data_IF_757999858741
#
_entry.id   IF_757999858741
#
_cell.length_a   1.000
_cell.length_b   1.000
_cell.length_c   1.000
_cell.angle_alpha   90.00
_cell.angle_beta   90.00
_cell.angle_gamma   90.00
#
_symmetry.space_group_name_H-M   'P 1'
#
loop_
_entity.id
_entity.type
_entity.pdbx_description
1 polymer ?
#
# COMPACT_ATOMS: atom_id res chain seq x y z
N UNK A 1 24.35 -4.52 18.98
CA UNK A 1 24.85 -3.58 18.52
C UNK A 1 23.74 -2.94 17.98
N UNK A 2 24.24 -1.54 17.16
CA UNK A 2 23.61 -0.14 17.09
C UNK A 2 22.83 -0.63 15.64
N UNK A 3 21.69 -0.50 15.41
CA UNK A 3 20.92 -0.25 14.26
C UNK A 3 21.84 1.09 13.62
N UNK A 4 22.20 1.13 12.24
CA UNK A 4 22.48 2.40 11.32
C UNK A 4 21.70 2.36 10.82
N UNK A 5 20.60 3.60 11.40
CA UNK A 5 19.67 4.30 10.79
C UNK A 5 20.67 5.53 9.78
N UNK A 6 20.39 5.54 8.40
CA UNK A 6 20.80 6.35 7.33
C UNK A 6 19.90 7.23 7.02
N UNK A 7 19.15 7.82 7.65
CA UNK A 7 18.51 9.33 7.14
C UNK A 7 18.77 10.57 6.86
N UNK A 8 18.75 11.04 5.85
CA UNK A 8 19.68 11.85 5.15
C UNK A 8 19.09 13.14 5.60
N UNK A 9 17.66 12.57 6.08
CA UNK A 9 16.41 13.83 6.88
C UNK A 9 16.54 13.82 8.39
N UNK A 10 16.92 14.65 9.22
CA UNK A 10 16.88 14.65 10.53
C UNK A 10 15.30 14.35 10.93
N UNK A 11 14.45 14.88 10.54
CA UNK A 11 13.00 14.00 10.75
C UNK A 11 12.49 12.61 10.34
N UNK A 12 13.14 11.88 9.60
CA UNK A 12 13.20 10.79 9.43
C UNK A 12 13.89 9.41 10.71
N UNK A 13 15.19 10.31 11.33
CA UNK A 13 15.70 9.94 12.09
C UNK A 13 14.59 10.00 13.59
N UNK A 14 13.85 11.06 13.54
CA UNK A 14 13.06 11.44 14.40
C UNK A 14 11.94 10.34 14.67
N UNK A 15 11.48 9.65 13.37
CA UNK A 15 10.37 8.74 12.93
C UNK A 15 10.98 7.52 13.56
N UNK A 16 11.88 7.50 13.76
CA UNK A 16 12.72 5.05 13.99
C UNK A 16 11.89 4.54 14.68
N UNK A 17 12.07 5.35 15.85
CA UNK A 17 11.34 4.93 17.22
C UNK A 17 9.94 4.94 16.99
N UNK A 18 9.21 5.27 16.97
CA UNK A 18 8.26 5.34 15.91
C UNK A 18 7.87 3.76 15.02
N UNK A 19 8.60 4.08 13.93
CA UNK A 19 8.62 2.90 13.23
C UNK A 19 8.31 1.91 13.55
N UNK A 20 9.68 1.85 14.68
CA UNK A 20 9.59 0.30 15.15
C UNK A 20 8.30 0.24 16.42
N UNK A 21 7.98 0.49 16.90
CA UNK A 21 6.85 0.33 17.63
C UNK A 21 5.59 0.46 16.85
N UNK A 22 5.57 0.68 15.76
CA UNK A 22 4.14 0.05 14.77
C UNK A 22 4.97 -0.97 14.56
N UNK A 23 5.69 -1.21 13.90
CA UNK A 23 6.18 -2.55 12.88
C UNK A 23 6.03 -3.49 14.11
N UNK A 24 6.32 -3.38 15.39
CA UNK A 24 6.15 -4.30 16.71
C UNK A 24 4.59 -4.48 16.93
N UNK A 25 3.90 -3.60 16.96
CA UNK A 25 2.05 -3.91 16.78
C UNK A 25 1.50 -4.46 15.90
N UNK A 26 2.38 -4.17 14.42
CA UNK A 26 1.83 -4.72 13.08
C UNK A 26 2.75 -6.46 12.69
N UNK A 27 3.60 -7.02 13.65
CA UNK A 27 4.24 -8.13 13.60
C UNK A 27 4.77 -8.14 11.94
N UNK A 28 5.62 -7.25 11.45
CA UNK A 28 6.10 -7.40 10.47
C UNK A 28 7.05 -7.63 10.58
N UNK A 29 7.78 -8.37 9.35
CA UNK A 29 8.77 -9.11 8.78
C UNK A 29 9.87 -8.27 8.46
N UNK A 30 11.03 -7.87 9.13
CA UNK A 30 11.64 -6.94 9.28
C UNK A 30 12.36 -6.88 8.39
N UNK A 31 12.97 -8.37 7.73
CA UNK A 31 14.45 -8.72 6.94
C UNK A 31 14.18 -8.52 5.46
N UNK A 32 13.16 -8.26 5.34
CA UNK A 32 12.97 -7.85 3.42
C UNK A 32 12.30 -6.42 2.87
N UNK A 33 11.56 -5.83 3.71
CA UNK A 33 11.15 -4.22 3.79
C UNK A 33 12.31 -3.46 3.56
N UNK A 34 12.02 -2.67 2.42
CA UNK A 34 12.34 -1.36 2.15
C UNK A 34 11.80 0.08 1.86
N UNK A 35 11.80 0.81 2.91
CA UNK A 35 10.92 1.73 2.77
C UNK A 35 11.20 3.53 1.84
N UNK A 36 10.74 3.81 1.33
CA UNK A 36 10.98 5.15 0.50
C UNK A 36 10.17 5.99 0.57
N UNK A 37 10.99 7.33 0.98
CA UNK A 37 10.47 8.55 1.39
C UNK A 37 10.84 9.24 -0.02
N UNK A 38 9.79 10.02 -1.03
CA UNK A 38 9.57 10.34 -2.05
C UNK A 38 9.35 11.87 -1.40
N UNK A 39 10.08 13.13 -2.34
CA UNK A 39 9.83 14.44 -2.40
C UNK A 39 8.45 14.74 -3.03
N UNK A 40 7.52 13.99 -3.86
CA UNK A 40 6.36 13.57 -4.70
C UNK A 40 4.95 13.48 -3.56
N UNK A 41 4.06 14.42 -3.21
CA UNK A 41 2.49 14.03 -2.78
C UNK A 41 2.25 13.61 -4.07
N UNK A 42 2.25 12.68 -4.85
CA UNK A 42 2.07 11.78 -6.57
C UNK A 42 0.39 11.57 -6.38
N UNK A 43 -0.42 12.15 -6.91
CA UNK A 43 -1.95 11.90 -7.13
C UNK A 43 -2.02 10.57 -7.89
N UNK A 44 -1.04 9.75 -8.20
CA UNK A 44 -0.91 9.15 -9.43
C UNK A 44 -0.60 7.77 -8.71
N UNK A 45 -1.28 6.35 -8.97
CA UNK A 45 -1.88 5.04 -9.24
C UNK A 45 -1.07 4.36 -7.66
N UNK A 46 -1.61 3.23 -7.50
CA UNK A 46 -0.88 2.05 -6.32
C UNK A 46 -0.07 1.47 -7.50
N UNK A 47 0.15 1.62 -9.03
CA UNK A 47 1.35 1.25 -10.12
C UNK A 47 2.31 2.47 -9.70
N UNK A 48 2.44 3.14 -9.20
CA UNK A 48 3.78 3.95 -9.36
C UNK A 48 4.86 3.42 -9.14
N UNK A 49 5.48 3.43 -10.27
CA UNK A 49 6.94 3.06 -10.24
C UNK A 49 7.94 4.26 -10.18
N UNK A 50 8.89 4.46 -9.39
CA UNK A 50 9.80 5.98 -9.56
C UNK A 50 9.98 6.12 -11.26
N UNK A 51 9.47 7.56 -11.97
CA UNK A 51 9.67 7.40 -13.05
C UNK A 51 11.14 8.05 -13.38
N UNK A 52 11.72 7.36 -14.07
CA UNK A 52 13.10 7.84 -14.63
C UNK A 52 13.31 9.32 -15.11
N UNK A 53 13.91 10.16 -14.36
CA UNK A 53 14.31 11.27 -15.12
C UNK A 53 13.37 12.64 -14.54
N UNK A 54 12.46 12.20 -13.58
CA UNK A 54 12.34 13.15 -12.92
C UNK A 54 12.82 13.93 -11.29
N UNK A 55 13.03 14.83 -11.96
CA UNK A 55 14.21 15.67 -10.59
C UNK A 55 13.05 14.94 -9.26
N UNK A 56 12.48 15.23 -9.12
CA UNK A 56 11.53 15.22 -7.74
C UNK A 56 11.31 13.83 -6.81
N UNK A 57 12.23 12.73 -7.95
CA UNK A 57 12.18 11.47 -7.26
C UNK A 57 13.33 11.36 -6.99
N UNK A 58 14.85 12.49 -7.13
CA UNK A 58 15.82 12.41 -7.09
C UNK A 58 16.37 12.68 -5.51
N UNK A 59 15.16 13.77 -4.64
CA UNK A 59 15.35 13.94 -3.93
C UNK A 59 14.81 12.86 -2.72
N UNK A 60 14.66 11.88 -2.76
CA UNK A 60 14.42 10.68 -1.50
C UNK A 60 15.09 9.61 -1.30
N UNK A 61 14.97 9.64 0.20
CA UNK A 61 15.56 8.90 0.95
C UNK A 61 15.14 7.76 1.33
N UNK A 62 15.70 6.41 1.84
CA UNK A 62 15.34 5.44 2.32
C UNK A 62 15.82 4.78 3.52
N UNK A 63 14.89 3.74 4.60
CA UNK A 63 15.23 3.37 5.31
C UNK A 63 15.13 1.93 5.02
N UNK A 64 16.57 1.34 5.09
CA UNK A 64 16.94 0.02 4.56
C UNK A 64 16.55 -0.78 5.85
N UNK A 65 15.96 -1.86 6.15
CA UNK A 65 15.15 -2.43 7.79
C UNK A 65 15.90 -3.81 7.70
N UNK A 66 16.57 -4.31 6.61
CA UNK A 66 16.97 -5.39 6.57
C UNK A 66 18.02 -6.03 7.44
N UNK A 67 17.87 -6.99 8.71
CA UNK A 67 18.48 -7.23 9.81
C UNK A 67 19.81 -8.28 9.00
N UNK A 68 19.76 -8.94 7.93
CA UNK A 68 20.45 -9.90 7.61
C UNK A 68 21.38 -8.85 6.32
N UNK A 69 23.10 -9.43 6.92
CA UNK A 69 24.14 -8.64 6.58
C UNK A 69 24.31 -9.73 4.82
N UNK A 70 23.65 -10.32 4.95
CA UNK A 70 24.08 -11.02 3.59
C UNK A 70 23.42 -10.15 2.34
N UNK A 71 22.97 -9.17 2.58
CA UNK A 71 22.60 -8.05 1.45
C UNK A 71 23.56 -6.48 1.97
N UNK A 72 24.34 -6.07 0.80
CA UNK A 72 25.15 -5.10 1.33
C UNK A 72 24.09 -3.96 1.21
N UNK A 73 24.57 -3.58 2.46
CA UNK A 73 23.14 -1.69 2.67
C UNK A 73 23.75 -0.87 1.27
N UNK A 74 22.90 -1.03 0.61
CA UNK A 74 23.21 0.06 -0.51
C UNK A 74 23.52 1.42 0.26
N UNK A 75 24.11 2.11 -0.24
CA UNK A 75 24.28 3.60 0.15
C UNK A 75 23.24 4.27 -0.60
N UNK A 76 22.71 5.77 -0.17
CA UNK A 76 21.66 6.16 -0.59
C UNK A 76 22.22 6.73 -2.32
N UNK A 77 23.41 7.10 -2.95
CA UNK A 77 23.63 7.28 -3.90
C UNK A 77 23.80 5.88 -4.90
N UNK A 78 23.92 4.47 -4.29
CA UNK A 78 24.13 3.34 -4.78
C UNK A 78 22.44 3.20 -5.14
N UNK A 79 21.46 3.22 -4.04
CA UNK A 79 20.02 3.12 -4.46
C UNK A 79 19.55 4.05 -5.47
N UNK A 80 20.08 5.40 -5.60
CA UNK A 80 19.64 5.60 -6.63
C UNK A 80 20.28 5.80 -7.48
N UNK A 81 21.45 4.79 -8.01
CA UNK A 81 22.28 4.69 -9.19
C UNK A 81 21.29 3.10 -9.28
N UNK A 82 21.27 2.32 -8.60
CA UNK A 82 20.17 1.13 -8.70
C UNK A 82 18.59 1.25 -8.90
N UNK A 83 18.35 2.48 -8.91
CA UNK A 83 17.38 2.63 -9.10
C UNK A 83 17.18 3.11 -11.07
N UNK A 84 18.42 4.18 -11.08
CA UNK A 84 18.78 4.54 -12.53
C UNK A 84 19.21 3.21 -13.44
N UNK A 85 19.71 2.68 -12.95
CA UNK A 85 20.36 1.70 -13.98
C UNK A 85 19.42 0.44 -14.51
N UNK A 86 17.67 0.24 -13.36
CA UNK A 86 17.28 -0.71 -13.98
C UNK A 86 17.28 -2.11 -13.57
N UNK A 87 18.46 -2.33 -13.59
CA UNK A 87 19.11 -3.25 -13.49
C UNK A 87 19.37 -4.52 -12.00
N UNK A 88 19.06 -3.88 -10.81
CA UNK A 88 19.34 -4.57 -9.68
C UNK A 88 18.20 -4.80 -9.36
N UNK A 89 17.40 -4.71 -9.53
CA UNK A 89 15.95 -5.18 -8.32
C UNK A 89 15.30 -7.06 -8.69
N UNK A 90 16.51 -7.08 -8.95
CA UNK A 90 15.60 -8.69 -9.58
C UNK A 90 15.90 -9.77 -7.53
N UNK A 91 17.02 -9.38 -7.21
CA UNK A 91 17.71 -10.41 -6.38
C UNK A 91 17.47 -9.64 -4.55
N UNK A 92 17.75 -8.65 -4.17
CA UNK A 92 18.07 -8.27 -3.07
C UNK A 92 16.44 -7.39 -2.29
N UNK A 93 15.40 -7.67 -2.86
CA UNK A 93 14.30 -6.56 -1.78
C UNK A 93 13.34 -7.19 -2.54
N UNK A 94 12.03 -7.86 -1.76
CA UNK A 94 11.50 -8.35 -2.06
C UNK A 94 9.74 -7.28 -1.82
N UNK A 95 9.71 -6.01 -0.53
CA UNK A 95 8.62 -5.64 -0.41
C UNK A 95 8.87 -3.71 -0.82
N UNK A 96 7.95 -2.88 -0.98
CA UNK A 96 8.38 -1.52 -0.74
C UNK A 96 7.24 -0.92 -0.70
N UNK A 97 7.51 -0.01 0.68
CA UNK A 97 6.48 1.14 0.78
C UNK A 97 7.03 2.93 0.28
N UNK A 98 6.22 2.81 -0.34
CA UNK A 98 5.98 4.36 -0.51
C UNK A 98 5.44 5.86 0.55
N UNK A 99 6.29 6.58 1.35
CA UNK A 99 5.38 7.43 1.57
C UNK A 99 6.04 8.91 0.90
N UNK A 100 5.05 9.73 0.91
CA UNK A 100 5.74 11.13 0.57
C UNK A 100 6.17 12.17 1.33
N UNK A 101 7.30 12.71 1.50
CA UNK A 101 8.37 13.55 2.09
C UNK A 101 7.65 14.20 3.19
N UNK A 102 6.29 14.81 2.89
CA UNK A 102 5.23 15.63 3.55
C UNK A 102 4.69 14.32 4.97
N UNK A 103 4.44 13.33 4.40
CA UNK A 103 3.71 12.40 5.34
C UNK A 103 5.11 12.54 6.44
N UNK A 104 6.29 12.21 6.08
CA UNK A 104 7.18 11.85 6.78
C UNK A 104 7.20 13.17 7.89
N UNK A 105 7.44 14.41 7.17
CA UNK A 105 7.54 15.56 7.91
C UNK A 105 6.45 15.86 8.75
N UNK A 106 4.61 15.28 8.77
CA UNK A 106 4.08 15.35 9.27
C UNK A 106 3.85 14.88 11.02
N UNK A 107 2.93 15.48 12.09
CA UNK A 107 2.87 14.94 13.31
C UNK A 107 2.88 13.31 13.37
N UNK A 108 3.25 12.89 14.22
CA UNK A 108 3.19 11.69 14.58
C UNK A 108 1.95 10.49 14.67
N UNK A 109 1.31 11.16 14.81
CA UNK A 109 -0.03 10.26 14.40
C UNK A 109 -0.53 10.79 13.45
N UNK A 110 -0.57 11.38 12.30
CA UNK A 110 -0.62 11.52 10.54
C UNK A 110 0.73 10.16 10.19
N UNK A 111 1.74 10.89 10.64
CA UNK A 111 2.44 9.72 9.91
C UNK A 111 2.10 8.11 10.48
N UNK A 112 2.17 7.75 11.81
CA UNK A 112 1.73 6.65 12.04
C UNK A 112 0.20 5.91 11.38
N UNK A 113 -0.61 6.96 10.76
CA UNK A 113 -2.01 6.52 9.91
C UNK A 113 -1.10 6.01 8.90
N UNK A 114 -0.58 6.56 8.05
CA UNK A 114 -0.33 6.37 6.76
C UNK A 114 0.46 5.39 6.58
N UNK A 115 1.65 5.44 7.72
CA UNK A 115 2.31 4.21 8.10
C UNK A 115 1.98 2.33 8.26
N UNK A 116 0.96 2.70 8.97
CA UNK A 116 -0.05 1.43 9.18
C UNK A 116 -0.70 0.94 8.23
N UNK A 117 -1.23 1.96 7.32
CA UNK A 117 -2.02 1.38 6.48
C UNK A 117 -1.21 0.91 5.30
N UNK A 118 0.10 1.72 4.62
CA UNK A 118 0.81 0.73 4.09
C UNK A 118 1.26 -0.26 4.58
N UNK A 119 1.55 -0.49 5.21
CA UNK A 119 2.04 -2.04 6.28
C UNK A 119 1.12 -3.16 5.93
N UNK A 120 -0.28 -2.70 6.42
CA UNK A 120 -1.51 -3.40 6.17
C UNK A 120 -1.23 -3.91 4.68
N UNK A 121 -1.30 -3.19 3.90
CA UNK A 121 -1.32 -3.32 2.36
C UNK A 121 -0.29 -4.49 1.93
N UNK A 122 1.16 -4.69 2.63
CA UNK A 122 2.21 -4.99 3.07
C UNK A 122 1.40 -6.77 3.17
N UNK A 123 0.90 -7.15 4.60
CA UNK A 123 0.55 -8.30 4.96
C UNK A 123 -0.52 -8.62 4.29
N UNK A 124 -1.23 -7.62 3.31
CA UNK A 124 -2.24 -8.22 2.60
C UNK A 124 -1.22 -9.07 1.09
N UNK A 125 -0.34 -8.27 0.95
CA UNK A 125 0.34 -8.71 -0.74
C UNK A 125 1.02 -10.09 -0.48
N UNK A 126 1.92 -10.09 1.25
CA UNK A 126 2.24 -11.42 1.67
C UNK A 126 2.09 -12.54 1.57
N UNK A 127 -0.05 -12.06 2.08
CA UNK A 127 -0.91 -13.47 2.15
C UNK A 127 -1.02 -13.26 0.55
N UNK A 128 -1.34 -12.73 -0.15
CA UNK A 128 -1.49 -13.04 -1.81
C UNK A 128 -1.05 -11.83 -2.23
N UNK A 129 0.21 -12.25 -3.15
CA UNK A 129 0.77 -11.16 -4.24
C UNK A 129 -0.80 -10.51 -5.14
N UNK A 130 -1.37 -11.31 -5.80
CA UNK A 130 -2.31 -11.35 -6.66
C UNK A 130 -3.45 -9.40 -6.20
N UNK A 131 -3.61 -9.66 -4.88
CA UNK A 131 -4.51 -8.66 -3.80
C UNK A 131 -5.52 -7.39 -4.47
N UNK A 132 -4.17 -6.89 -4.43
CA UNK A 132 -4.13 -5.57 -4.96
C UNK A 132 -4.54 -5.20 -6.89
N UNK A 133 -3.76 -6.62 -7.49
CA UNK A 133 -4.29 -6.08 -9.00
C UNK A 133 -5.61 -6.57 -9.25
N UNK A 134 -6.32 -7.69 -8.32
CA UNK A 134 -7.50 -7.63 -8.43
C UNK A 134 -8.64 -6.68 -7.81
N UNK A 135 -8.44 -6.62 -6.82
CA UNK A 135 -8.77 -5.13 -5.85
C UNK A 135 -8.93 -4.13 -6.85
N UNK A 136 -8.14 -3.67 -7.90
CA UNK A 136 -7.87 -2.60 -8.95
C UNK A 136 -9.23 -2.30 -10.01
N UNK A 137 -9.90 -3.82 -10.18
CA UNK A 137 -10.79 -3.78 -11.06
C UNK A 137 -12.03 -3.29 -10.46
N UNK A 138 -12.46 -3.87 -8.87
CA UNK A 138 -13.19 -2.90 -8.08
C UNK A 138 -13.71 -1.21 -7.96
N UNK A 139 -12.28 -0.75 -8.57
CA UNK A 139 -11.95 0.28 -8.59
C UNK A 139 -13.42 1.22 -9.69
N UNK A 140 -13.18 0.64 -10.72
CA UNK A 140 -14.33 0.95 -11.69
C UNK A 140 -15.54 0.87 -11.41
N UNK A 141 -15.71 -0.28 -10.24
CA UNK A 141 -17.21 -0.06 -9.85
C UNK A 141 -18.14 1.30 -9.18
N UNK A 142 -18.83 1.60 -9.78
CA UNK A 142 -19.50 2.88 -9.19
C UNK A 142 -19.73 3.35 -7.67
N UNK A 143 -20.27 1.39 -7.15
CA UNK A 143 -20.52 1.61 -5.64
C UNK A 143 -19.54 1.47 -4.83
N UNK A 144 -17.62 2.15 -5.18
CA UNK A 144 -17.09 2.52 -4.08
C UNK A 144 -16.68 3.71 -4.20
N UNK A 145 -17.61 4.61 -4.94
CA UNK A 145 -17.44 5.99 -4.58
C UNK A 145 -16.42 6.86 -4.79
N UNK A 146 -16.03 8.18 -4.51
CA UNK A 146 -14.90 9.33 -4.63
C UNK A 146 -13.69 8.78 -3.74
N UNK A 147 -13.89 7.99 -2.64
CA UNK A 147 -12.95 7.76 -1.53
C UNK A 147 -12.05 6.75 -1.57
N UNK A 148 -12.71 5.97 -2.76
CA UNK A 148 -12.04 4.14 -2.37
C UNK A 148 -11.63 3.65 -1.29
N UNK A 149 -12.06 4.08 0.31
CA UNK A 149 -11.79 3.82 1.31
C UNK A 149 -12.81 2.87 1.80
N UNK A 150 -14.47 2.54 1.00
CA UNK A 150 -15.14 1.36 0.67
C UNK A 150 -14.63 -0.22 0.34
N UNK A 151 -13.21 0.05 -0.35
CA UNK A 151 -12.70 -1.32 -1.06
C UNK A 151 -12.27 -2.34 -0.04
N UNK A 152 -12.68 -3.44 0.01
CA UNK A 152 -12.29 -4.10 1.29
C UNK A 152 -10.93 -4.45 1.13
N UNK A 153 -9.72 -4.03 0.84
CA UNK A 153 -8.41 -3.35 0.94
C UNK A 153 -8.18 -2.54 1.95
N UNK A 154 -8.49 -1.16 1.14
CA UNK A 154 -8.52 -0.14 1.83
C UNK A 154 -9.46 -0.32 3.59
N UNK A 155 -10.48 -1.02 3.37
CA UNK A 155 -11.49 -1.29 4.50
C UNK A 155 -10.80 -1.25 5.56
N UNK A 156 -9.71 -2.71 5.59
CA UNK A 156 -8.89 -3.66 6.31
C UNK A 156 -7.51 -2.66 6.60
N UNK A 157 -7.03 -1.67 5.64
CA UNK A 157 -5.87 -1.19 5.85
C UNK A 157 -6.31 -0.26 6.83
N UNK A 158 -7.10 0.88 6.58
CA UNK A 158 -7.69 2.09 7.39
C UNK A 158 -8.30 1.44 8.37
N UNK A 159 -8.89 0.51 8.71
CA UNK A 159 -9.06 -0.37 10.33
C UNK A 159 -8.17 -0.08 11.36
N UNK A 160 -7.02 -0.97 10.40
CA UNK A 160 -6.18 -1.84 11.04
C UNK A 160 -5.38 -0.24 11.59
N UNK A 161 -5.18 0.27 10.86
CA UNK A 161 -4.53 1.88 11.34
C UNK A 161 -5.15 2.83 12.30
N UNK A 162 -6.42 2.70 12.58
CA UNK A 162 -7.04 2.76 13.73
C UNK A 162 -6.39 1.78 14.82
N UNK A 163 -6.64 0.71 14.83
CA UNK A 163 -6.05 0.33 16.15
C UNK A 163 -4.73 0.41 16.65
N UNK A 164 -3.74 0.75 15.63
CA UNK A 164 -2.42 0.91 15.91
C UNK A 164 -2.64 2.30 16.88
N UNK A 165 -3.29 3.41 16.14
CA UNK A 165 -3.20 4.60 16.58
C UNK A 165 -4.15 5.14 17.96
N UNK A 166 -4.80 4.12 17.89
CA UNK A 166 -5.37 4.14 19.60
C UNK A 166 -4.63 3.27 20.48
N UNK A 167 -4.04 2.36 19.86
CA UNK A 167 -3.06 1.49 21.03
C UNK A 167 -1.97 2.39 21.00
N UNK A 168 -1.54 3.04 20.10
CA UNK A 168 -0.20 4.51 20.60
C UNK A 168 0.01 5.41 20.68
N UNK A 169 -1.45 6.27 20.65
CA UNK A 169 -2.11 7.61 21.48
C UNK A 169 -3.14 7.30 21.92
N UNK A 170 -3.45 6.80 22.31
CA UNK A 170 -5.52 6.39 22.98
C UNK A 170 -6.03 6.91 22.23
N UNK A 171 -7.60 6.57 22.73
CA UNK A 171 -8.83 7.17 21.93
C UNK A 171 -8.65 8.85 22.13
N UNK A 172 -8.88 9.28 23.13
CA UNK A 172 -8.55 10.44 23.20
C UNK A 172 -8.45 11.57 21.96
N UNK A 173 -6.57 11.22 21.79
CA UNK A 173 -5.95 11.46 21.12
C UNK A 173 -6.50 11.33 19.53
N UNK A 174 -6.54 10.37 18.94
CA UNK A 174 -7.16 9.70 18.29
C UNK A 174 -8.37 10.38 17.48
N UNK A 175 -9.58 10.39 18.51
CA UNK A 175 -11.01 11.28 18.44
C UNK A 175 -10.48 12.88 18.02
N UNK A 176 -9.82 13.56 18.79
CA UNK A 176 -9.14 14.80 18.45
C UNK A 176 -8.52 15.29 17.51
N UNK A 177 -7.74 14.30 16.72
CA UNK A 177 -6.91 14.28 15.79
C UNK A 177 -8.08 14.44 14.41
N UNK A 178 -8.95 12.96 14.44
CA UNK A 178 -9.82 13.39 13.62
C UNK A 178 -10.40 14.17 13.50
N UNK A 179 -11.24 14.86 14.70
CA UNK A 179 -11.89 16.11 14.45
C UNK A 179 -11.45 17.62 13.90
N UNK A 180 -10.12 17.84 14.36
CA UNK A 180 -9.68 18.28 13.83
C UNK A 180 -9.34 18.03 11.96
N UNK A 181 -8.87 16.97 11.60
CA UNK A 181 -8.77 16.94 10.38
C UNK A 181 -9.86 16.82 9.62
N UNK A 182 -11.25 16.57 10.14
CA UNK A 182 -12.33 16.64 9.09
C UNK A 182 -13.24 18.47 9.22
N UNK A 183 -12.40 19.30 10.01
CA UNK A 183 -12.37 20.40 10.04
C UNK A 183 -11.69 21.14 8.66
N UNK A 184 -10.39 20.28 7.55
CA UNK A 184 -9.73 21.07 6.87
C UNK A 184 -10.63 21.19 5.47
N UNK A 185 -11.79 20.61 5.13
CA UNK A 185 -12.42 20.40 3.81
C UNK A 185 -13.35 19.50 3.96
N UNK A 186 -14.60 19.60 2.97
CA UNK A 186 -15.80 18.95 2.50
C UNK A 186 -15.07 17.14 1.87
N UNK A 187 -13.97 17.45 1.50
CA UNK A 187 -13.31 16.08 1.24
C UNK A 187 -12.82 15.20 2.65
N UNK A 188 -12.05 15.93 3.38
CA UNK A 188 -11.58 16.01 4.86
C UNK A 188 -12.53 15.32 5.45
N UNK A 189 -13.38 16.40 5.89
CA UNK A 189 -14.91 16.00 6.37
C UNK A 189 -15.18 14.02 6.30
N UNK A 190 -14.91 13.87 5.03
CA UNK A 190 -15.91 12.63 4.36
C UNK A 190 -14.97 11.81 4.46
N UNK A 191 -13.59 11.88 4.41
CA UNK A 191 -12.50 10.58 4.35
C UNK A 191 -12.41 10.30 6.02
N UNK A 192 -12.21 11.02 6.80
CA UNK A 192 -11.89 10.81 8.26
C UNK A 192 -13.08 10.97 9.29
N UNK A 193 -14.18 11.27 8.27
CA UNK A 193 -15.73 11.38 9.41
C UNK A 193 -15.63 9.17 8.95
N UNK A 194 -15.48 8.91 7.81
CA UNK A 194 -15.69 7.60 7.51
C UNK A 194 -14.60 6.73 8.36
N UNK A 195 -13.82 7.45 8.87
CA UNK A 195 -12.21 6.44 9.40
C UNK A 195 -12.74 6.20 10.55
N UNK A 196 -13.78 7.34 11.57
CA UNK A 196 -14.36 7.32 13.00
C UNK A 196 -15.44 5.42 13.46
N UNK A 197 -16.21 5.56 11.96
CA UNK A 197 -17.31 4.56 11.61
C UNK A 197 -16.54 3.61 11.59
N UNK A 198 -15.48 3.38 10.10
CA UNK A 198 -14.92 1.88 10.59
C UNK A 198 -14.87 0.98 11.46
N UNK A 199 -15.86 -0.13 11.42
CA UNK A 199 -15.61 -1.15 12.57
C UNK A 199 -15.60 -3.12 11.62
N UNK A 200 -14.56 -3.23 11.60
CA UNK A 200 -14.43 -4.56 10.65
C UNK A 200 -15.22 -6.01 11.32
N UNK A 201 -15.81 -6.85 11.06
CA UNK A 201 -16.24 -7.92 11.56
C UNK A 201 -14.89 -8.84 12.16
N UNK A 202 -15.32 -9.42 12.93
CA UNK A 202 -14.33 -9.93 13.65
C UNK A 202 -14.11 -11.08 12.77
N UNK A 203 -14.87 -11.75 11.58
CA UNK A 203 -14.59 -12.84 10.60
C UNK A 203 -14.36 -11.69 9.06
N UNK A 204 -13.84 -10.62 8.81
CA UNK A 204 -13.56 -10.16 7.80
C UNK A 204 -12.69 -11.08 6.53
N UNK A 205 -12.80 -11.56 5.74
CA UNK A 205 -11.83 -11.87 5.46
C UNK A 205 -12.06 -10.97 3.48
N UNK A 206 -11.13 -10.01 3.44
CA UNK A 206 -10.80 -9.48 2.17
C UNK A 206 -10.35 -10.08 1.52
N UNK A 207 -9.63 -11.75 0.59
CA UNK A 207 -10.31 -12.22 -0.33
C UNK A 207 -11.54 -12.74 -0.73
N UNK A 208 -12.14 -12.97 0.61
CA UNK A 208 -13.77 -13.55 0.18
C UNK A 208 -14.64 -12.17 -0.31
N UNK A 209 -14.54 -11.22 -0.11
CA UNK A 209 -15.19 -9.98 0.42
C UNK A 209 -14.85 -9.75 -1.61
N UNK A 210 -13.31 -9.49 -1.31
CA UNK A 210 -13.58 -9.04 -2.95
C UNK A 210 -13.70 -10.12 -4.05
N UNK A 211 -13.61 -11.70 -3.74
CA UNK A 211 -14.24 -12.01 -4.98
C UNK A 211 -15.91 -12.48 -4.83
N UNK A 212 -16.43 -11.93 -3.85
CA UNK A 212 -18.26 -11.61 -3.66
C UNK A 212 -18.38 -10.49 -4.37
N UNK A 213 -17.91 -9.31 -4.65
CA UNK A 213 -17.82 -8.12 -5.11
C UNK A 213 -17.80 -8.24 -6.50
N UNK A 214 -16.65 -8.59 -7.18
CA UNK A 214 -16.00 -8.85 -8.34
C UNK A 214 -16.96 -9.86 -9.24
N UNK A 215 -17.98 -11.06 -8.19
CA UNK A 215 -18.75 -12.26 -8.70
C UNK A 215 -20.17 -11.64 -8.88
N UNK A 216 -20.82 -10.52 -7.58
CA UNK A 216 -21.99 -9.71 -7.93
C UNK A 216 -21.62 -9.12 -9.10
N UNK A 217 -20.43 -8.35 -9.49
CA UNK A 217 -21.08 -7.19 -10.44
C UNK A 217 -19.80 -7.99 -12.12
N UNK A 218 -20.07 -9.35 -12.20
CA UNK A 218 -19.25 -10.02 -13.04
C UNK A 218 -19.46 -9.78 -14.39
N UNK A 219 -20.48 -8.94 -15.29
CA UNK A 219 -21.03 -8.83 -16.16
C UNK A 219 -20.65 -7.19 -16.23
N UNK A 220 -20.67 -6.48 -15.72
CA UNK A 220 -20.16 -5.41 -15.51
C UNK A 220 -18.93 -4.82 -15.75
N UNK A 221 -17.45 -5.61 -14.81
CA UNK A 221 -16.88 -5.68 -14.36
C UNK A 221 -16.00 -6.50 -16.48
N UNK A 222 -16.85 -7.50 -16.71
CA UNK A 222 -16.01 -8.28 -18.07
C UNK A 222 -16.14 -6.81 -19.05
N UNK A 223 -17.33 -5.98 -19.06
CA UNK A 223 -17.29 -4.67 -19.72
C UNK A 223 -16.29 -4.09 -19.71
N UNK A 224 -16.00 -3.70 -18.52
CA UNK A 224 -15.02 -2.64 -18.17
C UNK A 224 -13.41 -2.76 -18.28
N UNK A 225 -13.27 -4.30 -18.15
CA UNK A 225 -12.28 -4.60 -19.01
C UNK A 225 -11.57 -4.82 -20.44
N UNK A 226 -13.15 -5.02 -20.85
CA UNK A 226 -12.69 -5.07 -22.63
C UNK A 226 -12.63 -3.84 -22.64
N UNK A 227 -13.15 -3.09 -22.18
CA UNK A 227 -13.32 -1.53 -22.71
C UNK A 227 -11.89 -0.92 -22.38
N UNK A 228 -11.12 -1.59 -21.26
CA UNK A 228 -9.91 -1.10 -21.17
C UNK A 228 -8.59 -2.08 -22.16
N UNK A 229 -8.88 -3.34 -22.42
CA UNK A 229 -8.44 -4.05 -23.22
C UNK A 229 -8.12 -3.34 -24.69
N UNK A 230 -9.34 -2.85 -25.25
CA UNK A 230 -9.31 -2.32 -26.31
C UNK A 230 -8.60 -0.60 -26.61
N UNK A 231 -8.03 0.11 -25.70
CA UNK A 231 -6.74 0.59 -24.90
C UNK A 231 -5.89 0.33 -24.27
N UNK A 232 -5.76 -0.78 -24.59
CA UNK A 232 -4.01 -1.32 -24.60
C UNK A 232 -3.72 -1.37 -22.75
N UNK A 233 -4.56 -1.17 -21.79
CA UNK A 233 -4.40 -1.27 -20.83
C UNK A 233 -4.39 -2.92 -20.07
N UNK A 234 -4.10 -3.40 -20.05
CA UNK A 234 -3.49 -4.86 -20.03
C UNK A 234 -3.26 -5.22 -18.25
N UNK A 235 -2.76 -4.57 -17.58
CA UNK A 235 -1.88 -5.24 -16.54
C UNK A 235 -2.67 -5.43 -15.34
N UNK A 236 -4.52 -5.72 -15.11
CA UNK A 236 -5.15 -6.10 -14.51
C UNK A 236 -5.95 -7.33 -15.19
N UNK A 237 -5.47 -7.61 -16.14
CA UNK A 237 -6.70 -9.11 -17.33
C UNK A 237 -6.72 -10.03 -15.96
N UNK A 238 -7.85 -10.05 -15.69
CA UNK A 238 -7.81 -11.44 -14.98
C UNK A 238 -9.56 -12.05 -15.67
N UNK A 239 -9.44 -13.63 -15.16
CA UNK A 239 -9.64 -14.54 -15.53
C UNK A 239 -11.39 -14.11 -14.54
N UNK A 240 -12.53 -13.47 -14.21
CA UNK A 240 -13.70 -12.94 -14.12
C UNK A 240 -14.31 -14.70 -13.50
N UNK A 241 -14.70 -15.36 -15.04
CA UNK A 241 -15.17 -16.61 -15.09
C UNK A 241 -14.27 -17.11 -14.02
N UNK A 242 -13.31 -17.84 -14.05
CA UNK A 242 -12.06 -18.90 -13.59
C UNK A 242 -12.58 -18.15 -11.69
N UNK A 243 -12.20 -17.19 -11.73
CA UNK A 243 -12.28 -16.30 -10.14
C UNK A 243 -13.47 -16.69 -9.58
N UNK A 244 -14.92 -16.72 -10.45
CA UNK A 244 -16.32 -17.20 -9.91
C UNK A 244 -16.86 -18.36 -10.03
N UNK A 245 -15.89 -18.77 -10.29
CA UNK A 245 -16.18 -20.94 -10.55
C UNK A 245 -15.54 -21.70 -8.97
N UNK A 246 -14.51 -21.04 -8.71
CA UNK A 246 -13.92 -21.29 -7.42
C UNK A 246 -14.30 -21.32 -6.39
N UNK A 247 -14.22 -21.95 -4.90
CA UNK A 247 -14.70 -22.15 -3.89
C UNK A 247 -14.08 -21.20 -2.80
N UNK A 248 -12.88 -21.39 -3.00
CA UNK A 248 -11.67 -20.92 -2.41
C UNK A 248 -10.96 -19.90 -2.46
N UNK A 249 -11.44 -18.51 -2.13
CA UNK A 249 -11.31 -16.92 -2.36
C UNK A 249 -9.45 -17.14 -2.91
N UNK A 250 -8.84 -17.81 -1.40
CA UNK A 250 -7.54 -17.65 -2.11
C UNK A 250 -6.68 -17.77 -3.55
N UNK A 251 -7.41 -19.15 -3.66
CA UNK A 251 -6.96 -20.31 -4.89
C UNK A 251 -7.70 -19.51 -6.13
N UNK A 252 -9.07 -19.01 -6.39
CA UNK A 252 -9.80 -18.08 -7.14
C UNK A 252 -9.03 -17.56 -7.58
N UNK A 253 -8.27 -16.06 -6.50
CA UNK A 253 -7.56 -14.95 -7.07
C UNK A 253 -6.01 -15.20 -7.67
N UNK A 254 -5.83 -16.41 -7.06
CA UNK A 254 -3.84 -16.91 -7.41
C UNK A 254 -4.46 -17.26 -8.80
N UNK A 255 -5.77 -18.45 -9.29
CA UNK A 255 -5.74 -18.86 -10.25
C UNK A 255 -6.22 -17.60 -11.69
N UNK A 256 -7.00 -16.83 -11.01
CA UNK A 256 -7.66 -15.78 -12.27
C UNK A 256 -6.65 -15.04 -12.92
N UNK A 257 -5.54 -14.43 -11.96
CA UNK A 257 -4.56 -13.78 -13.04
C UNK A 257 -4.23 -14.33 -13.84
N UNK A 258 -4.35 -14.04 -15.17
CA UNK A 258 -4.09 -14.36 -16.56
C UNK A 258 -2.25 -14.38 -16.00
N UNK A 259 -1.48 -14.92 -16.43
CA UNK A 259 0.42 -14.15 -16.33
C UNK A 259 0.08 -13.31 -17.08
N UNK A 260 0.34 -12.17 -16.22
CA UNK A 260 1.29 -10.95 -16.48
C UNK A 260 1.68 -11.26 -17.47
N UNK A 261 1.84 -10.91 -19.10
CA UNK A 261 3.37 -11.62 -20.20
C UNK A 261 4.67 -11.54 -19.38
N UNK A 262 4.92 -12.52 -19.23
CA UNK A 262 6.45 -12.72 -18.77
C UNK A 262 7.43 -12.37 -19.71
N UNK A 263 7.00 -10.74 -21.17
CA UNK A 263 7.69 -10.87 -21.50
C UNK A 263 8.76 -9.47 -21.13
N UNK A 264 9.61 -9.61 -20.59
CA UNK A 264 10.37 -8.43 -20.12
C UNK A 264 9.79 -7.11 -19.27
N UNK A 265 8.69 -6.26 -19.49
CA UNK A 265 8.35 -5.51 -18.90
C UNK A 265 7.93 -5.53 -17.09
N UNK A 266 9.08 -5.45 -16.99
CA UNK A 266 9.17 -4.45 -15.32
C UNK A 266 7.80 -5.24 -14.58
N UNK A 267 7.80 -5.33 -13.55
CA UNK A 267 7.21 -5.70 -12.51
C UNK A 267 7.92 -4.57 -11.59
#
# INVERSE_FOLDING_TARGET
>A
MAEKIIFKNTEAQNKAGLIKRIDDLMEIPSDRVVIFFANQDNTNRPDYKPVYGKYYDMEAFYLDRREDKRFPRSSPNEIQEELKLGFFWKNRCEHFIWISKRIGEAEEIHFALIYSHELQHLKQSLKNKNLLIIAKLLEYNDNYGDLNIDLPTEVECEAKAKEILVELFNQETFEAYIKRMKERGPYESKRYGRLLELNIPTNFDVEREIQQDICKNKEKLKTIQKKREDKRYTDWNIDIDKLCSCRDPHEAIVSAVRKLNQDGGLL
#
